data_IF_707081695296
#
_entry.id   IF_707081695296
#
_cell.length_a   1.000
_cell.length_b   1.000
_cell.length_c   1.000
_cell.angle_alpha   90.00
_cell.angle_beta   90.00
_cell.angle_gamma   90.00
#
_symmetry.space_group_name_H-M   'P 1'
#
loop_
_entity.id
_entity.type
_entity.pdbx_description
1 polymer ?
#
# COMPACT_ATOMS: atom_id res chain seq x y z
N UNK A 1 -8.10 45.64 6.05
CA UNK A 1 -8.53 44.33 6.33
C UNK A 1 -7.97 43.11 5.32
N UNK A 2 -7.11 42.37 6.42
CA UNK A 2 -6.20 40.91 5.15
C UNK A 2 -7.65 40.01 5.57
N UNK A 3 -7.37 39.86 4.51
CA UNK A 3 -8.50 38.29 4.09
C UNK A 3 -7.35 37.58 4.75
N UNK A 4 -7.32 36.34 5.38
CA UNK A 4 -6.84 35.06 5.31
C UNK A 4 -6.98 34.43 4.89
N UNK A 5 -6.20 33.27 3.96
CA UNK A 5 -6.36 32.32 2.70
C UNK A 5 -7.13 31.15 3.61
N UNK A 6 -8.57 31.06 3.62
CA UNK A 6 -9.22 29.55 4.03
C UNK A 6 -8.47 28.66 3.72
N UNK A 7 -8.55 28.08 5.14
CA UNK A 7 -7.87 26.63 5.23
C UNK A 7 -8.48 25.42 4.08
N UNK A 8 -7.98 24.80 3.07
CA UNK A 8 -8.45 23.98 2.48
C UNK A 8 -9.76 22.99 3.37
N UNK A 9 -10.76 23.92 3.74
CA UNK A 9 -11.83 23.13 4.15
C UNK A 9 -11.91 21.93 3.22
N UNK A 10 -11.63 20.84 3.80
CA UNK A 10 -12.77 19.17 2.97
C UNK A 10 -12.72 19.28 1.96
N UNK A 11 -11.48 18.95 1.48
CA UNK A 11 -11.87 18.07 -0.13
C UNK A 11 -12.22 16.93 0.03
N UNK A 12 -13.45 17.36 -0.92
CA UNK A 12 -14.87 16.12 -0.76
C UNK A 12 -14.07 14.73 -0.52
N UNK A 13 -14.40 13.73 0.43
CA UNK A 13 -14.87 12.66 0.15
C UNK A 13 -14.06 11.57 -1.68
N UNK A 14 -13.29 12.28 -2.36
CA UNK A 14 -12.58 11.70 -3.25
C UNK A 14 -12.01 10.49 -2.80
N UNK A 15 -12.98 9.27 -3.75
CA UNK A 15 -12.33 7.77 -3.67
C UNK A 15 -11.18 8.11 -4.22
N UNK A 16 -10.04 7.49 -3.38
CA UNK A 16 -8.12 7.62 -3.45
C UNK A 16 -8.40 6.72 -4.74
N UNK A 17 -7.42 7.38 -5.55
CA UNK A 17 -7.36 6.44 -6.99
C UNK A 17 -6.21 5.33 -6.67
N UNK A 18 -6.66 4.18 -7.48
CA UNK A 18 -5.43 2.77 -7.31
C UNK A 18 -4.19 3.16 -6.73
N UNK A 19 -3.72 3.80 -7.45
CA UNK A 19 -2.37 4.59 -7.52
C UNK A 19 -2.13 4.90 -6.03
N UNK A 20 -3.27 6.03 -5.66
CA UNK A 20 -3.13 6.61 -4.30
C UNK A 20 -3.20 5.84 -3.32
N UNK A 21 -4.11 4.75 -3.12
CA UNK A 21 -4.18 3.46 -2.72
C UNK A 21 -3.00 2.74 -2.38
N UNK A 22 -2.70 2.41 -3.54
CA UNK A 22 -1.39 1.16 -3.35
C UNK A 22 0.32 2.28 -3.22
N UNK A 23 0.11 3.55 -3.28
CA UNK A 23 1.49 4.34 -2.77
C UNK A 23 1.17 4.37 -1.19
N UNK A 24 -0.28 4.90 -0.17
CA UNK A 24 -0.46 4.93 0.56
C UNK A 24 -0.11 3.31 1.65
N UNK A 25 -0.50 2.44 0.78
CA UNK A 25 -0.53 0.84 1.81
C UNK A 25 1.21 0.08 1.44
N UNK A 26 1.81 1.08 0.37
CA UNK A 26 3.04 0.33 0.30
C UNK A 26 4.10 0.94 0.90
N UNK A 27 4.10 2.80 1.40
CA UNK A 27 4.76 3.20 2.37
C UNK A 27 4.73 3.07 3.89
N UNK A 28 3.62 2.56 4.31
CA UNK A 28 2.77 2.09 5.47
C UNK A 28 3.64 0.15 5.96
N UNK A 29 3.83 -0.27 4.71
CA UNK A 29 4.11 -1.80 4.58
C UNK A 29 5.63 -2.14 5.00
N UNK A 30 6.06 -1.06 3.63
CA UNK A 30 8.13 -0.54 3.79
C UNK A 30 7.93 -0.19 4.77
N UNK A 31 7.52 1.19 5.35
CA UNK A 31 8.30 1.45 6.67
C UNK A 31 7.91 0.49 7.66
N UNK A 32 6.97 0.22 7.82
CA UNK A 32 6.71 -1.16 9.45
C UNK A 32 7.61 -2.22 9.09
N UNK A 33 7.66 -3.08 8.00
CA UNK A 33 8.21 -3.92 8.02
C UNK A 33 9.48 -4.27 7.95
N UNK A 34 10.30 -3.39 6.77
CA UNK A 34 11.31 -3.14 6.39
C UNK A 34 12.37 -2.15 6.97
N UNK A 35 11.44 -1.13 7.51
CA UNK A 35 12.58 0.20 7.68
C UNK A 35 12.77 1.08 6.68
N UNK A 36 12.47 0.68 4.87
CA UNK A 36 11.86 1.59 4.14
C UNK A 36 11.41 2.38 3.53
N UNK A 37 11.03 3.43 3.11
CA UNK A 37 10.71 4.39 2.11
C UNK A 37 9.92 3.93 0.86
N UNK A 38 9.22 4.28 0.20
CA UNK A 38 8.72 3.56 -0.89
C UNK A 38 9.70 4.43 -1.94
N UNK A 39 10.58 5.49 -2.12
CA UNK A 39 11.85 5.73 -2.92
C UNK A 39 13.35 4.92 -2.33
N UNK A 40 13.33 3.94 -1.51
CA UNK A 40 14.18 3.27 -1.39
C UNK A 40 14.09 1.89 -2.26
N UNK A 41 12.89 1.76 -3.06
CA UNK A 41 12.32 0.68 -4.11
C UNK A 41 11.98 1.03 -5.29
N UNK A 42 11.97 0.19 -6.26
CA UNK A 42 11.19 0.18 -7.88
C UNK A 42 10.01 1.53 -7.36
N UNK A 43 9.55 1.25 -6.13
CA UNK A 43 7.87 1.68 -6.47
C UNK A 43 8.22 3.28 -6.63
N UNK A 44 9.14 3.61 -6.07
CA UNK A 44 9.32 5.23 -6.20
C UNK A 44 9.25 5.27 -7.67
N UNK A 45 9.48 4.98 -8.53
CA UNK A 45 9.91 5.28 -9.69
C UNK A 45 8.37 5.46 -10.39
N UNK A 46 8.32 6.31 -11.15
CA UNK A 46 7.39 7.30 -12.27
C UNK A 46 6.59 6.02 -12.74
N UNK A 47 5.28 5.62 -12.68
CA UNK A 47 4.55 4.97 -13.51
C UNK A 47 4.89 3.39 -13.11
N UNK A 48 5.77 2.97 -11.91
CA UNK A 48 5.89 1.19 -12.09
C UNK A 48 4.84 0.73 -11.02
N UNK A 49 4.14 1.72 -10.39
CA UNK A 49 3.11 1.23 -9.42
C UNK A 49 1.80 1.25 -10.00
N UNK A 50 1.44 1.97 -11.57
CA UNK A 50 0.67 1.80 -12.60
C UNK A 50 0.89 0.57 -13.50
N UNK A 51 2.14 0.25 -14.11
CA UNK A 51 2.33 -0.59 -14.48
C UNK A 51 1.81 -1.92 -13.86
N UNK A 52 2.31 -2.21 -12.68
CA UNK A 52 1.97 -2.88 -11.42
C UNK A 52 0.31 -3.81 -11.43
N UNK A 53 -0.56 -2.46 -11.38
CA UNK A 53 -2.04 -2.29 -11.23
C UNK A 53 -2.50 -2.88 -12.76
N UNK A 54 -2.06 -2.41 -13.60
CA UNK A 54 -2.04 -2.98 -15.20
C UNK A 54 -2.07 -4.16 -15.26
N UNK A 55 -1.11 -4.96 -14.92
CA UNK A 55 -0.42 -6.30 -15.12
C UNK A 55 -1.69 -7.28 -14.68
N UNK A 56 -2.51 -6.20 -13.25
CA UNK A 56 -3.30 -7.14 -11.84
C UNK A 56 -2.34 -7.91 -11.17
N UNK A 57 -1.07 -7.24 -10.87
CA UNK A 57 -0.13 -7.87 -9.91
C UNK A 57 -1.03 -7.60 -8.62
N UNK A 58 -0.90 -8.30 -7.76
CA UNK A 58 -1.35 -7.83 -6.02
C UNK A 58 -0.57 -7.10 -5.53
N UNK A 59 -1.03 -6.59 -4.72
CA UNK A 59 0.43 -5.74 -3.94
C UNK A 59 1.53 -6.23 -3.05
N UNK A 60 0.72 -7.64 -2.57
CA UNK A 60 1.58 -8.37 -1.53
C UNK A 60 2.75 -9.22 -2.48
N UNK A 61 2.30 -9.62 -3.74
CA UNK A 61 3.19 -10.25 -4.52
C UNK A 61 4.32 -9.23 -5.21
N UNK A 62 3.47 -7.76 -5.39
CA UNK A 62 4.73 -6.97 -6.04
C UNK A 62 5.74 -6.95 -4.51
N UNK A 63 5.10 -6.45 -3.51
CA UNK A 63 6.29 -6.73 -2.45
C UNK A 63 6.88 -7.70 -2.14
N UNK A 64 6.37 -9.12 -2.31
CA UNK A 64 7.46 -9.90 -1.95
C UNK A 64 8.17 -10.07 -3.03
N UNK A 65 8.16 -10.08 -4.12
CA UNK A 65 8.92 -10.23 -5.13
C UNK A 65 10.21 -9.43 -4.93
N UNK A 66 9.71 -7.91 -4.32
CA UNK A 66 11.40 -6.86 -4.08
C UNK A 66 12.17 -7.91 -2.89
N UNK A 67 11.03 -8.56 -2.09
CA UNK A 67 11.71 -8.81 -0.88
C UNK A 67 12.48 -9.97 -1.28
N UNK A 68 12.38 -11.31 -1.87
CA UNK A 68 13.40 -12.14 -2.62
C UNK A 68 14.37 -11.67 -3.30
N UNK A 69 13.81 -10.61 -4.35
CA UNK A 69 14.82 -9.84 -5.54
C UNK A 69 16.17 -9.43 -4.30
N UNK A 70 15.96 -8.79 -3.23
CA UNK A 70 17.01 -7.96 -2.31
C UNK A 70 17.04 -8.37 -1.11
N UNK A 71 16.11 -10.08 -0.95
CA UNK A 71 16.90 -10.75 0.17
C UNK A 71 16.90 -9.44 1.25
N UNK A 72 15.45 -8.95 1.57
CA UNK A 72 15.16 -7.98 2.64
C UNK A 72 14.81 -9.23 3.77
N UNK A 73 14.70 -8.37 5.26
CA UNK A 73 15.02 -8.92 6.43
C UNK A 73 13.82 -8.02 7.15
N UNK A 74 12.89 -8.68 7.81
CA UNK A 74 11.69 -8.15 8.52
C UNK A 74 12.07 -7.75 9.29
N UNK A 75 12.22 -6.72 9.76
CA UNK A 75 12.13 -5.89 11.09
C UNK A 75 11.48 -5.76 12.47
N UNK A 76 9.97 -5.67 12.27
CA UNK A 76 9.12 -5.38 12.63
C UNK A 76 8.89 -6.36 14.00
N UNK A 77 9.06 -7.59 14.02
CA UNK A 77 9.20 -9.11 14.73
C UNK A 77 10.24 -9.59 15.50
N UNK A 78 10.58 -8.34 16.26
CA UNK A 78 11.84 -8.43 17.23
C UNK A 78 11.09 -9.08 18.34
N UNK A 79 10.88 -10.04 18.39
CA UNK A 79 10.32 -10.74 19.82
C UNK A 79 10.99 -12.32 19.79
N UNK A 80 10.93 -12.81 21.00
CA UNK A 80 11.17 -14.13 21.24
C UNK A 80 9.91 -15.18 20.85
N UNK A 81 9.78 -14.99 19.71
CA UNK A 81 8.89 -16.25 18.60
C UNK A 81 9.87 -17.38 18.57
N UNK A 82 10.15 -18.55 19.03
CA UNK A 82 10.78 -20.13 18.58
C UNK A 82 10.88 -20.01 17.29
N UNK A 83 9.67 -19.60 16.21
CA UNK A 83 9.29 -20.24 15.26
C UNK A 83 9.79 -18.85 13.65
N UNK A 84 10.25 -19.80 12.82
CA UNK A 84 10.58 -19.37 11.61
C UNK A 84 9.99 -17.73 11.39
N UNK A 85 10.15 -16.70 11.24
CA UNK A 85 9.92 -15.51 11.31
C UNK A 85 9.61 -15.55 9.59
N UNK A 86 8.55 -15.89 8.58
CA UNK A 86 8.37 -15.49 7.42
C UNK A 86 8.53 -13.68 7.42
N UNK A 87 9.81 -14.25 6.12
CA UNK A 87 9.97 -12.72 5.76
C UNK A 87 9.58 -11.95 4.80
N UNK A 88 7.96 -12.65 4.41
CA UNK A 88 6.96 -12.24 3.70
C UNK A 88 6.18 -11.38 4.08
N UNK A 89 5.42 -10.27 3.14
CA UNK A 89 4.22 -9.98 3.35
C UNK A 89 2.97 -10.66 3.06
N UNK A 90 2.27 -10.90 4.49
CA UNK A 90 0.76 -11.48 4.51
C UNK A 90 -0.17 -10.90 4.03
N UNK A 91 -1.53 -11.79 4.40
CA UNK A 91 -2.57 -11.29 3.88
C UNK A 91 -3.32 -10.60 5.34
N UNK A 92 -2.75 -10.91 6.55
CA UNK A 92 -2.71 -10.16 7.82
C UNK A 92 -2.00 -8.93 7.81
N UNK A 93 -0.88 -8.86 7.39
CA UNK A 93 -0.26 -7.65 7.33
C UNK A 93 -0.62 -6.66 6.17
N UNK A 94 -1.40 -7.26 5.32
CA UNK A 94 -2.61 -6.54 4.07
C UNK A 94 -3.89 -5.61 5.34
N UNK A 95 -4.59 -6.39 5.90
CA UNK A 95 -5.20 -5.94 6.15
C UNK A 95 -5.05 -5.34 7.94
N UNK A 96 -3.74 -5.57 8.43
CA UNK A 96 -3.61 -4.22 9.05
C UNK A 96 -3.00 -3.11 9.16
N UNK A 97 -1.77 -3.02 7.63
CA UNK A 97 -1.67 -1.61 7.08
C UNK A 97 -3.05 -1.23 6.49
N UNK A 98 -4.00 -1.71 5.86
CA UNK A 98 -5.66 -0.92 5.63
C UNK A 98 -6.34 -0.40 6.73
N UNK A 99 -6.38 -1.26 7.87
CA UNK A 99 -6.77 -0.47 8.90
C UNK A 99 -6.03 0.65 9.53
N UNK A 100 -4.54 0.28 9.26
CA UNK A 100 -4.03 1.84 10.18
C UNK A 100 -3.82 3.34 9.08
N UNK A 101 -4.17 2.47 7.63
CA UNK A 101 -4.02 3.73 6.43
C UNK A 101 -5.85 4.32 6.41
N UNK A 102 -6.56 4.00 6.86
CA UNK A 102 -8.24 4.25 7.30
C UNK A 102 -9.10 3.62 6.05
N UNK A 103 -8.59 2.96 5.39
CA UNK A 103 -8.86 2.25 3.79
C UNK A 103 -10.00 1.08 4.42
N UNK A 104 -10.52 1.17 5.70
CA UNK A 104 -11.61 -0.14 5.92
C UNK A 104 -13.21 0.81 6.06
N UNK A 105 -13.08 0.96 5.29
CA UNK A 105 -14.74 2.29 4.88
C UNK A 105 -15.45 0.62 4.18
N UNK A 106 -16.96 1.40 4.65
CA UNK A 106 -18.02 0.34 4.19
C UNK A 106 -17.98 0.13 2.90
N UNK A 107 -18.33 1.52 2.18
CA UNK A 107 -19.13 1.67 1.04
C UNK A 107 -17.39 1.79 0.15
N UNK A 108 -16.36 1.89 0.69
CA UNK A 108 -14.91 1.28 -0.24
C UNK A 108 -14.03 -0.07 -0.27
N UNK A 109 -14.96 -0.87 0.90
CA UNK A 109 -13.98 -2.13 0.95
C UNK A 109 -14.05 -2.97 0.00
N UNK A 110 -15.02 -2.91 -0.42
CA UNK A 110 -14.89 -4.04 -2.23
C UNK A 110 -13.82 -2.95 -3.56
N UNK A 111 -13.60 -1.89 -3.56
CA UNK A 111 -13.06 -1.24 -4.60
C UNK A 111 -11.07 -1.37 -3.59
N UNK A 112 -10.94 -0.77 -2.87
CA UNK A 112 -9.83 -1.56 -2.09
C UNK A 112 -9.63 -2.61 -2.27
N UNK A 113 -10.02 -3.77 -2.20
CA UNK A 113 -9.90 -4.80 -1.63
C UNK A 113 -9.73 -5.51 -3.33
N UNK A 114 -10.38 -5.03 -4.88
CA UNK A 114 -10.61 -5.35 -5.91
C UNK A 114 -8.83 -4.77 -6.26
N UNK A 115 -8.64 -3.72 -6.12
CA UNK A 115 -6.88 -2.75 -6.14
C UNK A 115 -5.94 -3.28 -5.80
N UNK A 116 -6.24 -4.16 -4.32
CA UNK A 116 -4.91 -4.55 -3.51
C UNK A 116 -4.42 -6.05 -4.34
N UNK A 117 -5.92 -6.94 -4.74
CA UNK A 117 -5.69 -8.22 -5.16
C UNK A 117 -5.68 -8.18 -6.61
N UNK A 118 -5.03 -7.14 -7.34
CA UNK A 118 -4.74 -7.34 -8.97
C UNK A 118 -6.10 -7.53 -9.49
N UNK A 119 -7.61 -7.85 -9.11
CA UNK A 119 -8.67 -7.41 -9.63
C UNK A 119 -9.19 -6.22 -9.74
N UNK A 120 -8.34 -5.28 -9.86
CA UNK A 120 -8.56 -4.06 -10.15
C UNK A 120 -9.13 -4.16 -11.68
N UNK A 121 -10.07 -3.52 -12.52
CA UNK A 121 -10.29 -3.26 -13.89
C UNK A 121 -11.04 -1.82 -14.04
N UNK A 122 -10.31 -0.91 -14.76
CA UNK A 122 -10.51 -0.22 -15.19
C UNK A 122 -11.78 -0.14 -15.92
N UNK A 123 -13.47 0.28 -15.58
CA UNK A 123 -14.33 -0.06 -16.24
C UNK A 123 -14.34 1.21 -17.21
N UNK A 124 -13.42 0.87 -18.27
CA UNK A 124 -13.79 2.30 -19.61
C UNK A 124 -15.14 2.03 -20.05
N UNK A 125 -15.76 3.14 -20.01
CA UNK A 125 -17.66 3.44 -19.94
C UNK A 125 -17.19 4.21 -21.56
#
# INVERSE_FOLDING_TARGET
>A
MQTQPLSPMRAALACPSPVDIWQTLLTHLLNQHYGLTLNDTPFGNDGVIQEHIDAGISLCDAVNVIVEKYDLVRTDRQGFSTQEQSLLISSIDMLRARKACGLMTRNGYKAVTDITHGKYREVTQ
#
